data_IF_486522643810
#
_entry.id   IF_486522643810
#
_cell.length_a   1.000
_cell.length_b   1.000
_cell.length_c   1.000
_cell.angle_alpha   90.00
_cell.angle_beta   90.00
_cell.angle_gamma   90.00
#
_symmetry.space_group_name_H-M   'P 1'
#
loop_
_entity.id
_entity.type
_entity.pdbx_description
1 polymer ?
#
# COMPACT_ATOMS: atom_id res chain seq x y z
N UNK A 1 12.78 -17.59 23.48
CA UNK A 1 13.06 -16.65 22.56
C UNK A 1 13.03 -16.69 21.25
N UNK A 2 11.21 -17.13 20.87
CA UNK A 2 11.02 -17.03 19.61
C UNK A 2 10.13 -15.33 18.93
N UNK A 3 10.00 -14.69 19.79
CA UNK A 3 9.16 -13.72 19.75
C UNK A 3 9.29 -12.46 18.53
N UNK A 4 10.80 -12.63 18.22
CA UNK A 4 11.31 -11.19 17.42
C UNK A 4 11.16 -12.07 15.98
N UNK A 5 11.59 -12.93 15.62
CA UNK A 5 12.13 -13.60 14.13
C UNK A 5 10.69 -13.56 13.73
N UNK A 6 9.60 -13.60 13.89
CA UNK A 6 7.94 -13.34 13.29
C UNK A 6 7.44 -12.35 13.38
N UNK A 7 8.60 -10.96 13.68
CA UNK A 7 8.17 -9.75 13.70
C UNK A 7 7.91 -8.55 12.18
N UNK A 8 9.37 -9.40 11.58
CA UNK A 8 8.93 -8.90 9.93
C UNK A 8 8.37 -9.46 8.92
N UNK A 9 8.92 -10.42 8.87
CA UNK A 9 7.71 -10.76 7.52
C UNK A 9 6.48 -10.85 7.99
N UNK A 10 5.81 -10.47 9.21
CA UNK A 10 4.33 -9.54 9.26
C UNK A 10 4.38 -8.32 8.65
N UNK A 11 5.77 -7.50 8.77
CA UNK A 11 5.51 -6.41 8.01
C UNK A 11 4.82 -6.05 6.57
N UNK A 12 5.66 -6.73 5.74
CA UNK A 12 5.29 -6.60 4.58
C UNK A 12 3.88 -6.96 4.03
N UNK A 13 3.46 -8.32 5.23
CA UNK A 13 2.07 -9.03 5.00
C UNK A 13 1.07 -7.62 5.69
N UNK A 14 1.45 -7.33 6.57
CA UNK A 14 0.40 -6.00 7.59
C UNK A 14 0.52 -5.09 6.24
N UNK A 15 1.73 -4.24 5.72
CA UNK A 15 1.29 -3.59 4.39
C UNK A 15 0.30 -3.85 3.83
N UNK A 16 0.39 -5.23 2.85
CA UNK A 16 -0.70 -5.78 2.00
C UNK A 16 -1.68 -5.81 2.49
N UNK A 17 -1.83 -6.10 3.57
CA UNK A 17 -3.13 -6.42 4.11
C UNK A 17 -3.83 -5.29 4.09
N UNK A 18 -3.25 -4.51 4.77
CA UNK A 18 -3.53 -2.96 5.40
C UNK A 18 -4.15 -1.97 3.88
N UNK A 19 -3.40 -2.33 3.19
CA UNK A 19 -3.53 -2.10 1.55
C UNK A 19 -5.17 -2.17 0.67
N UNK A 20 -4.99 -3.75 1.03
CA UNK A 20 -6.23 -4.32 0.67
C UNK A 20 -7.59 -3.44 1.68
N UNK A 21 -7.39 -3.70 2.73
CA UNK A 21 -8.45 -2.83 3.57
C UNK A 21 -8.78 -1.52 3.21
N UNK A 22 -8.05 -0.52 2.97
CA UNK A 22 -7.97 0.71 2.37
C UNK A 22 -8.97 0.32 1.07
N UNK A 23 -8.46 -0.35 0.05
CA UNK A 23 -9.03 -0.36 -1.02
C UNK A 23 -10.54 -0.83 -1.17
N UNK A 24 -10.89 -1.84 -0.37
CA UNK A 24 -12.30 -2.00 -0.16
C UNK A 24 -12.91 -0.97 0.41
N UNK A 25 -12.56 -0.49 1.24
CA UNK A 25 -13.21 0.35 1.66
C UNK A 25 -13.26 1.85 0.69
N UNK A 26 -12.18 2.67 0.01
CA UNK A 26 -12.95 3.30 -0.73
C UNK A 26 -14.07 2.37 -1.99
N UNK A 27 -13.52 1.15 -2.56
CA UNK A 27 -15.03 0.29 -3.11
C UNK A 27 -16.05 0.65 -2.69
N UNK A 28 -16.38 0.45 -1.33
CA UNK A 28 -17.57 0.84 -0.41
C UNK A 28 -18.29 2.22 -0.88
N UNK A 29 -17.07 3.14 -0.59
CA UNK A 29 -17.29 5.04 -0.55
C UNK A 29 -17.62 4.92 -1.84
N UNK A 30 -17.40 4.70 -3.33
CA UNK A 30 -17.30 4.20 -4.45
C UNK A 30 -18.94 4.29 -4.62
N UNK A 31 -19.40 3.29 -4.30
CA UNK A 31 -20.38 2.54 -4.66
C UNK A 31 -21.63 3.41 -3.15
N UNK A 32 -21.26 3.63 -2.54
CA UNK A 32 -22.04 4.82 -1.59
C UNK A 32 -22.51 6.25 -2.24
N UNK A 33 -21.65 6.67 -3.33
CA UNK A 33 -21.60 7.78 -4.02
C UNK A 33 -22.74 8.10 -4.84
N UNK A 34 -22.87 6.60 -5.72
CA UNK A 34 -23.78 6.01 -6.88
C UNK A 34 -25.02 6.09 -6.22
N UNK A 35 -25.92 5.03 -4.57
CA UNK A 35 -26.84 4.99 -4.03
C UNK A 35 -27.04 6.80 -3.96
N UNK A 36 -26.36 7.29 -2.91
CA UNK A 36 -26.78 9.01 -2.88
C UNK A 36 -27.02 9.75 -4.03
N UNK A 37 -26.32 10.06 -4.98
CA UNK A 37 -26.98 10.54 -6.02
C UNK A 37 -28.10 10.11 -6.91
N UNK A 38 -28.46 8.59 -6.48
CA UNK A 38 -29.83 7.94 -7.27
C UNK A 38 -31.05 8.71 -6.48
N UNK A 39 -30.86 8.70 -5.03
CA UNK A 39 -31.72 9.36 -3.83
C UNK A 39 -31.79 10.73 -3.96
N UNK A 40 -31.16 11.78 -4.23
CA UNK A 40 -30.93 12.77 -4.49
C UNK A 40 -31.65 13.34 -5.54
N UNK A 41 -31.46 12.09 -6.75
CA UNK A 41 -32.31 12.68 -8.04
C UNK A 41 -34.00 12.52 -7.79
N UNK A 42 -33.91 11.18 -7.10
CA UNK A 42 -35.70 10.82 -6.98
C UNK A 42 -36.55 11.72 -5.87
N UNK A 43 -35.38 12.90 -4.97
CA UNK A 43 -35.98 13.95 -4.10
C UNK A 43 -36.42 15.19 -4.65
N UNK A 44 -35.79 15.50 -6.31
CA UNK A 44 -36.03 16.70 -6.38
C UNK A 44 -37.72 16.95 -7.01
N UNK A 45 -38.51 17.43 -6.38
CA UNK A 45 -39.85 17.94 -6.98
C UNK A 45 -39.87 18.98 -7.81
N UNK A 46 -40.44 19.45 -9.03
CA UNK A 46 -41.19 20.70 -9.49
C UNK A 46 -40.22 21.95 -9.61
N UNK A 47 -39.42 21.81 -10.74
CA UNK A 47 -39.19 23.94 -11.11
C UNK A 47 -38.24 24.52 -11.51
N UNK A 48 -36.76 23.66 -10.80
CA UNK A 48 -35.74 24.01 -11.37
C UNK A 48 -34.72 22.85 -12.21
N UNK A 49 -34.97 21.76 -12.75
CA UNK A 49 -34.72 20.74 -12.48
C UNK A 49 -33.42 20.42 -13.26
N UNK A 50 -33.03 20.98 -14.75
CA UNK A 50 -32.59 20.69 -16.27
C UNK A 50 -30.99 21.44 -15.51
N UNK A 51 -31.06 22.46 -15.58
CA UNK A 51 -29.35 23.08 -14.51
C UNK A 51 -28.61 22.52 -13.65
N UNK A 52 -30.09 22.12 -12.28
CA UNK A 52 -29.33 21.56 -11.38
C UNK A 52 -29.18 20.12 -11.13
N UNK A 53 -29.82 19.35 -12.16
CA UNK A 53 -29.24 17.83 -11.89
C UNK A 53 -28.13 17.85 -12.87
N UNK A 54 -27.85 18.38 -13.74
CA UNK A 54 -26.63 18.48 -14.18
C UNK A 54 -25.22 18.84 -14.00
N UNK A 55 -25.51 19.89 -12.67
CA UNK A 55 -24.27 20.19 -11.75
C UNK A 55 -24.27 18.75 -10.65
N UNK A 56 -25.12 18.00 -10.61
CA UNK A 56 -25.22 16.86 -9.25
C UNK A 56 -24.37 15.71 -10.09
N UNK A 57 -25.30 15.46 -11.67
CA UNK A 57 -24.62 14.40 -12.08
C UNK A 57 -22.97 14.93 -12.44
N UNK A 58 -22.43 15.92 -12.63
CA UNK A 58 -20.80 16.12 -12.64
C UNK A 58 -20.39 16.40 -11.76
N UNK A 59 -20.24 16.61 -10.55
CA UNK A 59 -20.37 16.19 -9.61
C UNK A 59 -20.00 14.72 -8.73
N UNK A 60 -20.88 14.17 -9.33
CA UNK A 60 -21.00 12.53 -8.75
C UNK A 60 -20.07 12.08 -9.52
N UNK A 61 -19.54 12.25 -11.08
CA UNK A 61 -18.84 11.56 -12.09
C UNK A 61 -17.69 11.91 -11.74
N UNK A 62 -17.30 13.24 -11.38
CA UNK A 62 -15.94 13.31 -10.68
C UNK A 62 -15.45 12.65 -9.80
N UNK A 63 -16.72 12.79 -8.70
CA UNK A 63 -16.41 11.81 -7.12
C UNK A 63 -15.71 10.71 -7.51
N UNK A 64 -16.07 9.88 -8.47
CA UNK A 64 -16.55 8.52 -8.64
C UNK A 64 -14.86 8.35 -9.54
N UNK A 65 -14.40 9.58 -10.59
CA UNK A 65 -12.97 9.53 -10.79
C UNK A 65 -12.11 9.86 -9.88
N UNK A 66 -12.48 10.88 -9.04
CA UNK A 66 -11.25 10.96 -7.96
C UNK A 66 -11.14 9.78 -6.79
N UNK A 67 -12.46 8.88 -6.86
CA UNK A 67 -12.03 7.00 -6.26
C UNK A 67 -11.28 6.72 -7.09
N UNK A 68 -11.11 6.39 -8.45
CA UNK A 68 -10.29 5.99 -9.32
C UNK A 68 -8.89 6.24 -9.42
N UNK A 69 -8.75 7.16 -9.50
CA UNK A 69 -6.92 8.17 -9.36
C UNK A 69 -7.03 7.20 -7.78
N UNK A 70 -7.20 7.55 -7.01
CA UNK A 70 -6.84 7.11 -5.39
C UNK A 70 -6.47 5.88 -5.45
N UNK A 71 -7.38 4.90 -5.70
CA UNK A 71 -7.30 3.23 -6.47
C UNK A 71 -6.27 3.17 -7.02
N UNK A 72 -5.79 4.01 -7.98
CA UNK A 72 -4.93 3.46 -9.17
C UNK A 72 -3.88 4.26 -8.56
N UNK A 73 -3.39 5.45 -8.04
CA UNK A 73 -2.53 5.75 -7.00
C UNK A 73 -1.77 4.58 -6.06
N UNK A 74 -2.87 4.04 -5.34
CA UNK A 74 -2.35 3.21 -4.42
C UNK A 74 -2.13 1.44 -4.89
N UNK A 75 -2.29 1.49 -6.17
CA UNK A 75 -2.27 -0.01 -6.41
C UNK A 75 -0.67 0.11 -7.43
N UNK A 76 -0.40 1.16 -7.94
CA UNK A 76 0.71 1.67 -8.38
C UNK A 76 2.16 1.96 -7.27
N UNK A 77 1.93 2.60 -6.31
CA UNK A 77 2.70 3.22 -4.97
C UNK A 77 2.86 1.49 -4.22
N UNK A 78 1.92 1.06 -3.88
CA UNK A 78 2.34 -0.26 -3.13
C UNK A 78 2.27 -1.64 -4.16
N UNK A 79 2.08 -1.76 -5.44
CA UNK A 79 2.29 -3.16 -6.16
C UNK A 79 3.85 -3.56 -5.70
N UNK A 80 5.05 -2.65 -5.55
CA UNK A 80 6.14 -2.91 -5.46
C UNK A 80 7.19 -2.71 -4.05
N UNK A 81 6.79 -3.58 -2.94
CA UNK A 81 6.90 -3.45 -1.74
C UNK A 81 8.13 -4.54 -1.34
N UNK A 82 8.57 -4.70 -2.50
CA UNK A 82 9.73 -5.88 -1.94
C UNK A 82 11.05 -5.11 -1.72
N UNK A 83 10.78 -3.96 -2.37
CA UNK A 83 12.51 -2.91 -1.62
C UNK A 83 12.92 -2.83 -0.22
N UNK A 84 11.70 -3.62 0.54
CA UNK A 84 11.41 -3.59 1.78
C UNK A 84 12.49 -4.79 2.64
N UNK A 85 13.10 -5.39 1.74
CA UNK A 85 14.01 -6.47 2.07
C UNK A 85 15.14 -5.87 2.21
N UNK A 86 15.80 -4.90 1.39
CA UNK A 86 16.96 -4.00 1.65
C UNK A 86 17.01 -3.12 2.61
N UNK A 87 15.78 -2.59 2.81
CA UNK A 87 15.31 -1.75 3.92
C UNK A 87 15.87 -2.10 5.33
N UNK A 88 14.97 -3.76 4.99
CA UNK A 88 15.56 -4.53 6.54
C UNK A 88 16.93 -4.74 6.93
N UNK A 89 17.55 -5.26 5.71
CA UNK A 89 18.73 -5.09 6.13
C UNK A 89 19.64 -3.96 6.98
N UNK A 90 19.10 -2.98 6.78
CA UNK A 90 20.07 -1.42 7.21
C UNK A 90 18.87 -0.69 8.46
N UNK A 91 18.22 -1.95 8.69
CA UNK A 91 17.15 -1.19 10.43
C UNK A 91 18.39 -1.18 11.65
N UNK A 92 18.51 -0.03 12.14
CA UNK A 92 19.79 -0.07 12.39
C UNK A 92 19.12 -0.44 14.29
N UNK A 93 18.29 -0.58 14.82
CA UNK A 93 18.02 -0.99 16.27
C UNK A 93 17.96 -2.87 16.08
N UNK A 94 18.27 -3.23 14.85
CA UNK A 94 18.62 -4.38 14.80
C UNK A 94 19.94 -4.99 14.64
N UNK A 95 20.79 -4.34 14.63
CA UNK A 95 22.23 -4.60 14.24
C UNK A 95 22.77 -5.55 15.16
N UNK A 96 22.45 -5.26 16.87
CA UNK A 96 22.79 -6.45 17.83
C UNK A 96 22.47 -7.52 17.50
N UNK A 97 21.18 -7.93 16.80
CA UNK A 97 20.47 -8.78 16.38
C UNK A 97 20.98 -9.67 15.28
N UNK A 98 21.82 -8.90 14.04
CA UNK A 98 22.06 -9.42 13.20
C UNK A 98 23.69 -9.26 13.32
N UNK A 99 23.99 -9.07 14.04
CA UNK A 99 25.82 -9.16 14.40
C UNK A 99 25.89 -11.02 15.20
N UNK A 100 24.54 -11.02 15.93
CA UNK A 100 24.62 -12.54 16.70
C UNK A 100 23.93 -13.72 15.67
N UNK A 101 22.66 -12.91 14.84
CA UNK A 101 22.39 -14.02 13.75
C UNK A 101 22.30 -12.89 12.48
N UNK A 102 23.38 -13.59 11.49
CA UNK A 102 23.35 -13.18 10.18
C UNK A 102 22.09 -13.23 9.56
N UNK A 103 21.30 -11.79 9.12
CA UNK A 103 19.94 -12.35 7.89
C UNK A 103 20.12 -12.66 6.71
N UNK A 104 20.41 -13.94 7.27
CA UNK A 104 20.83 -14.76 5.74
C UNK A 104 19.49 -14.66 4.57
N UNK A 105 18.62 -15.12 5.24
CA UNK A 105 16.95 -14.94 4.54
C UNK A 105 16.66 -13.27 3.32
N UNK A 106 16.90 -12.28 4.51
CA UNK A 106 16.85 -10.90 3.83
C UNK A 106 17.84 -10.92 2.84
N UNK A 107 19.26 -11.33 2.94
CA UNK A 107 20.05 -10.97 2.42
C UNK A 107 19.63 -11.23 1.03
N UNK A 108 18.94 -12.89 0.67
CA UNK A 108 18.68 -13.81 -0.02
C UNK A 108 17.78 -13.12 -0.77
N UNK A 109 16.76 -12.76 -0.05
CA UNK A 109 15.19 -11.56 -0.86
C UNK A 109 15.49 -10.81 -1.64
N UNK A 110 16.62 -9.83 -0.64
CA UNK A 110 17.27 -8.32 -1.18
C UNK A 110 18.18 -8.82 -2.50
N UNK A 111 19.10 -10.04 -2.75
CA UNK A 111 19.78 -10.17 -4.28
C UNK A 111 18.93 -10.69 -5.19
N UNK A 112 17.82 -11.28 -4.69
CA UNK A 112 16.58 -11.71 -5.48
C UNK A 112 15.97 -10.57 -6.14
N UNK A 113 15.49 -9.57 -5.74
CA UNK A 113 15.06 -8.40 -6.00
C UNK A 113 15.97 -7.31 -6.50
N UNK A 114 17.22 -7.45 -6.02
CA UNK A 114 18.53 -6.64 -6.41
C UNK A 114 19.35 -7.53 -7.38
N UNK A 115 19.24 -8.07 -8.16
CA UNK A 115 19.75 -8.90 -8.98
C UNK A 115 21.53 -8.16 -9.46
N UNK A 116 21.49 -7.25 -9.48
CA UNK A 116 22.79 -6.45 -9.51
C UNK A 116 23.72 -6.19 -8.55
N UNK A 117 22.91 -6.56 -6.84
CA UNK A 117 23.67 -6.53 -5.72
C UNK A 117 24.85 -7.63 -5.76
N UNK A 118 26.13 -7.64 -5.65
CA UNK A 118 26.84 -9.02 -5.32
C UNK A 118 26.28 -9.23 -4.09
N UNK A 119 25.79 -10.65 -3.67
CA UNK A 119 25.75 -10.78 -2.35
C UNK A 119 26.92 -11.27 -1.87
N UNK A 120 27.99 -11.96 -2.12
CA UNK A 120 29.21 -12.20 -1.25
C UNK A 120 29.65 -11.03 -0.59
N UNK A 121 29.72 -9.60 -1.47
CA UNK A 121 30.14 -8.76 -1.28
C UNK A 121 29.11 -7.59 -0.61
N UNK A 122 27.98 -8.26 -0.48
CA UNK A 122 26.93 -7.21 0.30
C UNK A 122 26.97 -7.58 1.80
N UNK A 123 27.42 -9.19 1.93
CA UNK A 123 27.34 -9.96 3.21
C UNK A 123 28.63 -9.10 4.04
N UNK A 124 29.35 -9.29 3.24
CA UNK A 124 31.06 -8.77 3.95
C UNK A 124 30.57 -7.40 4.52
N UNK A 125 30.03 -6.20 3.95
CA UNK A 125 29.90 -4.94 4.08
C UNK A 125 29.10 -4.85 5.33
N UNK A 126 27.67 -5.25 4.80
CA UNK A 126 27.13 -5.77 6.44
C UNK A 126 27.46 -6.14 7.18
N UNK A 127 28.53 -7.26 7.39
CA UNK A 127 29.27 -7.56 8.53
C UNK A 127 30.41 -6.61 9.06
N UNK A 128 30.82 -5.83 8.43
CA UNK A 128 31.36 -4.88 9.08
C UNK A 128 30.57 -3.09 10.11
N UNK A 129 29.11 -3.40 9.44
CA UNK A 129 27.77 -2.53 9.63
C UNK A 129 27.63 -3.06 11.27
N UNK A 130 27.11 -4.42 11.08
CA UNK A 130 26.07 -4.76 12.46
C UNK A 130 27.18 -5.06 13.58
#
# INVERSE_FOLDING_TARGET
>A
MSICYTSRFKKHELIRKQVNVFQQSLEKEKKRIGTVAKEISASYETSRKRKRENIHIKRTVAAKEICDVITNQVKERFCFISHYSAVSLLEAPKFQEYEKNFPTQILDQTTDVYSMLQKDRLKTELGVIY
#
